data_IF_243451648149
#
_entry.id   IF_243451648149
#
_cell.length_a   1.000
_cell.length_b   1.000
_cell.length_c   1.000
_cell.angle_alpha   90.00
_cell.angle_beta   90.00
_cell.angle_gamma   90.00
#
_symmetry.space_group_name_H-M   'P 1'
#
loop_
_entity.id
_entity.type
_entity.pdbx_description
1 polymer ?
#
# COMPACT_ATOMS: atom_id res chain seq x y z
N UNK A 1 -18.57 -0.09 -1.13
CA UNK A 1 -19.01 0.22 -2.32
C UNK A 1 -19.65 1.81 -2.99
N UNK A 2 -19.88 2.28 -4.23
CA UNK A 2 -20.05 3.84 -4.27
C UNK A 2 -20.59 4.50 -3.52
N UNK A 3 -21.65 3.70 -2.96
CA UNK A 3 -22.86 4.67 -2.06
C UNK A 3 -22.31 5.06 -0.98
N UNK A 4 -21.34 4.12 -0.58
CA UNK A 4 -20.33 4.78 0.87
C UNK A 4 -19.80 5.60 1.00
N UNK A 5 -18.91 5.73 -0.61
CA UNK A 5 -18.08 7.15 -0.89
C UNK A 5 -19.05 8.10 -1.13
N UNK A 6 -20.14 8.22 -1.72
CA UNK A 6 -21.11 9.33 -1.87
C UNK A 6 -21.77 9.83 -0.58
N UNK A 7 -22.15 8.82 0.38
CA UNK A 7 -22.27 9.49 1.72
C UNK A 7 -21.60 10.07 2.81
N UNK A 8 -19.95 9.53 2.24
CA UNK A 8 -19.13 10.47 3.06
C UNK A 8 -18.69 12.15 2.49
N UNK A 9 -19.05 11.65 1.29
CA UNK A 9 -19.42 13.94 0.31
C UNK A 9 -20.60 14.40 1.13
N UNK A 10 -21.89 13.51 1.38
CA UNK A 10 -23.01 14.34 1.37
C UNK A 10 -22.52 14.33 3.28
N UNK A 11 -22.44 13.70 4.12
CA UNK A 11 -21.74 14.10 5.20
C UNK A 11 -20.98 15.06 5.53
N UNK A 12 -19.57 15.25 4.76
CA UNK A 12 -18.75 16.36 5.08
C UNK A 12 -18.68 17.00 3.63
N UNK A 13 -19.05 18.24 3.43
CA UNK A 13 -19.48 19.17 2.08
C UNK A 13 -17.95 19.99 1.80
N UNK A 14 -17.02 19.61 2.79
CA UNK A 14 -15.72 20.22 3.20
C UNK A 14 -14.89 19.01 2.44
N UNK A 15 -15.24 18.00 2.31
CA UNK A 15 -14.43 16.56 1.18
C UNK A 15 -14.18 16.90 -0.01
N UNK A 16 -12.98 16.98 -0.70
CA UNK A 16 -12.41 17.07 -1.43
C UNK A 16 -12.34 15.74 -2.47
N UNK A 17 -11.63 14.59 -1.60
CA UNK A 17 -10.90 13.19 -2.51
C UNK A 17 -11.66 11.96 -1.34
N UNK A 18 -12.02 11.49 -1.60
CA UNK A 18 -12.28 9.75 -0.73
C UNK A 18 -11.39 8.82 -1.36
N UNK A 19 -10.70 8.08 -0.61
CA UNK A 19 -10.57 6.61 -1.19
C UNK A 19 -10.99 5.44 -0.22
N UNK A 20 -11.66 4.09 -0.70
CA UNK A 20 -12.02 2.85 -0.25
C UNK A 20 -10.81 2.82 0.70
N UNK A 21 -11.19 1.64 1.74
CA UNK A 21 -10.24 0.60 2.41
C UNK A 21 -10.02 -0.35 1.19
N UNK A 22 -8.20 -0.75 0.91
CA UNK A 22 -8.17 -1.49 -0.03
C UNK A 22 -7.61 -2.84 0.78
N UNK A 23 -7.72 -4.29 -0.09
CA UNK A 23 -7.48 -5.23 0.36
C UNK A 23 -6.64 -5.86 -0.80
N UNK A 24 -5.22 -7.00 -0.45
CA UNK A 24 -4.71 -7.45 -1.01
C UNK A 24 -5.56 -8.75 -1.50
N UNK A 25 -5.97 -9.21 -1.19
CA UNK A 25 -7.08 -10.50 -1.39
C UNK A 25 -8.31 -10.62 -1.77
N UNK A 26 -8.78 -11.79 -2.31
CA UNK A 26 -10.23 -11.75 -2.09
C UNK A 26 -10.88 -11.65 -0.99
N UNK A 27 -10.76 -12.72 -0.27
CA UNK A 27 -10.84 -12.74 1.39
C UNK A 27 -11.22 -11.66 2.54
N UNK A 28 -10.06 -10.66 2.12
CA UNK A 28 -9.99 -9.19 2.65
C UNK A 28 -9.22 -9.38 3.91
N UNK A 29 -8.17 -10.48 3.78
CA UNK A 29 -7.33 -10.47 5.05
C UNK A 29 -6.35 -9.74 5.53
N UNK A 30 -5.96 -9.22 3.99
CA UNK A 30 -4.69 -8.67 4.02
C UNK A 30 -5.13 -7.27 3.46
N UNK A 31 -4.94 -6.25 4.51
CA UNK A 31 -5.14 -4.73 4.02
C UNK A 31 -3.85 -4.10 3.91
N UNK A 32 -4.01 -3.37 2.45
CA UNK A 32 -2.66 -2.49 2.69
C UNK A 32 -2.48 -1.37 3.40
N UNK A 33 -1.46 -0.67 3.74
CA UNK A 33 -0.59 0.19 4.31
C UNK A 33 -1.52 1.72 3.40
N UNK A 34 -1.57 2.19 4.72
CA UNK A 34 -1.55 3.89 4.90
C UNK A 34 -0.71 4.50 3.82
N UNK A 35 -0.56 5.35 2.63
CA UNK A 35 0.00 6.02 1.81
C UNK A 35 0.80 7.46 2.86
N UNK A 36 2.25 7.48 1.90
CA UNK A 36 2.81 8.74 2.94
C UNK A 36 3.18 9.50 1.84
N UNK A 37 3.33 10.95 1.60
CA UNK A 37 4.03 11.30 0.84
C UNK A 37 5.26 11.09 0.55
N UNK A 38 6.36 10.47 -0.53
CA UNK A 38 7.43 10.33 -0.32
C UNK A 38 8.42 11.74 -0.02
N UNK A 39 9.35 11.74 0.39
CA UNK A 39 10.56 12.38 0.78
C UNK A 39 11.53 11.87 0.74
N UNK A 40 12.95 12.98 0.04
CA UNK A 40 14.00 12.54 -0.51
C UNK A 40 14.66 11.70 0.99
N UNK A 41 14.43 12.32 2.44
CA UNK A 41 14.87 11.92 3.78
C UNK A 41 14.32 10.18 3.77
N UNK A 42 12.98 10.21 3.48
CA UNK A 42 11.95 8.75 4.04
C UNK A 42 13.19 7.84 3.04
N UNK A 43 13.23 7.83 1.77
CA UNK A 43 13.59 7.33 0.72
C UNK A 43 14.73 7.02 0.68
N UNK A 44 15.82 7.94 1.65
CA UNK A 44 17.26 7.33 1.74
C UNK A 44 17.12 6.91 2.73
N UNK A 45 16.78 7.11 3.75
CA UNK A 45 15.93 6.33 4.99
C UNK A 45 15.46 4.92 5.18
N UNK A 46 14.57 4.53 3.89
CA UNK A 46 14.68 3.41 3.55
C UNK A 46 15.89 2.49 3.35
N UNK A 47 16.29 3.10 1.92
CA UNK A 47 17.81 2.55 1.91
C UNK A 47 18.78 2.15 2.73
N UNK A 48 18.56 2.90 3.98
CA UNK A 48 19.50 2.52 4.85
C UNK A 48 19.14 1.77 6.00
N UNK A 49 18.06 1.15 5.97
CA UNK A 49 17.13 0.44 6.74
C UNK A 49 17.96 -1.22 6.41
N UNK A 50 18.02 -1.30 5.25
CA UNK A 50 18.34 -2.66 4.61
C UNK A 50 19.96 -2.98 5.15
N UNK A 51 20.83 -2.13 5.78
CA UNK A 51 21.89 -2.30 6.69
C UNK A 51 22.13 -2.16 7.76
N UNK A 52 21.41 -1.64 8.24
CA UNK A 52 21.25 -1.21 9.83
C UNK A 52 20.04 -1.30 10.44
N UNK A 53 19.89 -2.65 11.08
CA UNK A 53 18.75 -3.77 11.71
C UNK A 53 17.85 -2.96 12.80
N UNK A 54 18.68 -2.11 13.50
CA UNK A 54 18.18 -1.44 14.38
C UNK A 54 17.02 -0.35 13.96
N UNK A 55 17.72 0.37 13.17
CA UNK A 55 16.83 1.57 12.41
C UNK A 55 15.60 0.70 11.44
N UNK A 56 15.60 -0.27 11.00
CA UNK A 56 15.25 -1.03 10.08
C UNK A 56 13.44 -1.17 11.31
N UNK A 57 14.15 -1.25 12.57
CA UNK A 57 13.18 -2.06 13.31
C UNK A 57 12.04 -0.80 13.97
N UNK A 58 13.29 0.44 14.00
CA UNK A 58 12.43 1.57 14.61
C UNK A 58 11.64 2.05 13.10
N UNK A 59 12.10 2.44 12.42
CA UNK A 59 10.78 2.77 11.19
C UNK A 59 10.02 1.88 10.92
N UNK A 60 9.82 0.53 11.34
CA UNK A 60 9.16 -0.56 10.93
C UNK A 60 7.71 -0.32 11.87
N UNK A 61 8.29 0.40 13.33
CA UNK A 61 7.40 0.26 14.36
C UNK A 61 6.52 1.80 14.42
N UNK A 62 7.73 2.84 13.44
CA UNK A 62 6.67 4.24 13.12
C UNK A 62 5.85 3.96 12.03
N UNK A 63 6.04 3.03 11.14
CA UNK A 63 5.48 2.73 10.06
C UNK A 63 4.19 1.76 10.79
N UNK A 64 3.87 1.07 11.13
CA UNK A 64 3.03 -0.05 11.72
C UNK A 64 1.95 1.03 12.59
N UNK A 65 2.82 1.83 13.28
CA UNK A 65 1.91 2.79 14.33
C UNK A 65 0.62 3.75 13.60
N UNK A 66 1.28 4.03 12.20
CA UNK A 66 0.33 4.82 11.58
C UNK A 66 -0.83 3.71 11.09
N UNK A 67 0.09 2.68 10.35
CA UNK A 67 -0.58 1.72 9.50
C UNK A 67 -1.77 1.15 10.17
N UNK A 68 -1.48 0.52 11.67
CA UNK A 68 -2.52 0.03 12.62
C UNK A 68 -3.56 1.64 12.73
N UNK A 69 -3.52 2.33 12.70
CA UNK A 69 -4.72 3.19 12.60
C UNK A 69 -5.56 3.70 11.25
N UNK A 70 -4.58 2.88 10.17
CA UNK A 70 -5.68 3.19 9.25
C UNK A 70 -6.08 1.95 9.29
N UNK A 71 -6.09 0.55 9.32
CA UNK A 71 -6.34 -0.42 9.48
C UNK A 71 -7.39 -0.65 10.63
N UNK A 72 -7.57 -0.31 11.15
CA UNK A 72 -8.57 -0.13 12.45
C UNK A 72 -9.76 0.78 12.37
N UNK A 73 -9.40 1.37 11.05
CA UNK A 73 -10.20 2.65 10.95
C UNK A 73 -11.66 2.29 11.56
N UNK A 74 -12.66 3.04 11.95
CA UNK A 74 -14.19 2.63 11.53
C UNK A 74 -14.83 3.74 11.09
N UNK A 75 -14.54 4.57 11.04
CA UNK A 75 -14.93 5.90 10.21
C UNK A 75 -14.02 6.73 9.75
N UNK A 76 -14.40 7.63 8.29
CA UNK A 76 -13.31 8.18 7.50
C UNK A 76 -12.47 9.12 8.32
N UNK A 77 -11.30 9.00 8.07
CA UNK A 77 -9.71 9.66 8.44
C UNK A 77 -9.24 10.50 7.67
N UNK A 78 -8.86 12.23 7.89
CA UNK A 78 -8.03 12.66 7.17
C UNK A 78 -6.40 11.95 7.03
N UNK A 79 -6.31 12.10 5.27
CA UNK A 79 -5.05 11.49 5.25
C UNK A 79 -3.94 12.54 4.39
N UNK A 80 -2.94 12.45 4.25
CA UNK A 80 -2.26 13.16 3.72
C UNK A 80 -2.08 12.98 1.90
N UNK A 81 -2.34 11.55 1.56
CA UNK A 81 -2.03 10.87 0.45
C UNK A 81 -2.87 9.98 0.68
N UNK A 82 -3.41 9.86 -0.40
CA UNK A 82 -4.52 8.47 -0.94
C UNK A 82 -3.59 7.68 -1.95
N UNK A 83 -3.85 6.18 -2.09
CA UNK A 83 -3.93 5.68 -3.03
C UNK A 83 -4.26 5.91 -4.68
N UNK A 84 -3.34 6.15 -5.67
CA UNK A 84 -3.88 6.17 -7.06
C UNK A 84 -4.92 5.53 -7.06
N UNK A 85 -5.15 4.09 -6.52
CA UNK A 85 -5.98 2.78 -7.48
C UNK A 85 -7.26 2.64 -7.50
N UNK A 86 -7.90 3.82 -6.72
CA UNK A 86 -9.18 4.17 -6.36
C UNK A 86 -9.23 5.86 -5.65
N UNK A 87 -9.80 6.39 -6.49
CA UNK A 87 -10.09 7.73 -6.21
C UNK A 87 -11.23 8.13 -6.16
N UNK A 88 -12.66 8.59 -5.45
CA UNK A 88 -13.91 9.76 -5.79
C UNK A 88 -13.33 11.08 -5.24
N UNK A 89 -13.34 11.52 -6.00
CA UNK A 89 -13.16 13.03 -6.46
C UNK A 89 -13.95 14.07 -6.85
N UNK A 90 -13.87 15.33 -6.51
CA UNK A 90 -15.03 16.20 -6.76
C UNK A 90 -14.60 16.93 -8.30
N UNK A 91 -16.01 17.27 -9.18
CA UNK A 91 -15.25 17.89 -10.02
C UNK A 91 -14.78 18.95 -10.12
N UNK A 92 -15.25 19.79 -8.88
CA UNK A 92 -14.63 21.29 -8.76
C UNK A 92 -13.08 21.19 -8.42
N UNK A 93 -12.41 20.14 -7.82
CA UNK A 93 -11.22 20.02 -7.65
C UNK A 93 -10.10 19.01 -8.88
N UNK A 94 -10.85 19.03 -9.88
CA UNK A 94 -10.16 18.80 -11.24
C UNK A 94 -9.98 20.65 -11.65
N UNK A 95 -11.38 21.34 -11.96
CA UNK A 95 -10.62 22.59 -12.25
C UNK A 95 -10.19 23.35 -11.37
N UNK A 96 -10.26 23.37 -9.97
CA UNK A 96 -9.01 24.19 -8.93
C UNK A 96 -7.61 23.87 -9.35
N UNK A 97 -7.48 22.69 -9.81
CA UNK A 97 -5.70 21.70 -9.80
C UNK A 97 -5.36 21.88 -11.45
N UNK A 98 -6.45 21.92 -12.25
CA UNK A 98 -6.51 21.45 -13.53
C UNK A 98 -6.35 20.17 -14.26
N UNK A 99 -5.62 19.01 -13.74
CA UNK A 99 -5.70 17.90 -13.52
C UNK A 99 -5.87 16.95 -12.61
N UNK A 100 -6.01 15.79 -12.74
CA UNK A 100 -5.97 14.76 -11.40
C UNK A 100 -4.63 14.24 -11.75
N UNK A 101 -3.88 13.65 -12.66
CA UNK A 101 -2.51 13.19 -12.94
C UNK A 101 -1.82 13.76 -13.76
N UNK A 102 -0.31 14.00 -13.45
CA UNK A 102 0.04 14.44 -14.62
C UNK A 102 0.97 13.69 -15.76
N UNK A 103 0.41 13.67 -16.63
CA UNK A 103 1.03 12.02 -17.95
C UNK A 103 2.48 12.11 -17.95
N UNK A 104 3.02 13.05 -17.59
CA UNK A 104 4.62 12.65 -17.24
C UNK A 104 5.34 11.98 -16.52
N UNK A 105 4.42 11.39 -15.74
CA UNK A 105 4.25 10.53 -14.25
C UNK A 105 4.53 9.24 -15.27
N UNK A 106 5.34 8.88 -15.68
CA UNK A 106 5.12 7.49 -16.28
C UNK A 106 4.77 6.31 -15.53
N UNK A 107 5.35 6.39 -14.07
CA UNK A 107 5.04 5.30 -13.39
C UNK A 107 5.18 5.44 -11.85
N UNK A 108 4.16 5.67 -11.33
CA UNK A 108 4.11 5.68 -9.84
C UNK A 108 4.80 7.83 -9.61
N UNK A 109 4.18 8.36 -8.35
CA UNK A 109 4.28 9.70 -7.83
C UNK A 109 3.28 10.53 -8.70
N UNK A 110 2.23 10.01 -9.50
CA UNK A 110 1.11 10.82 -10.23
C UNK A 110 0.37 11.01 -8.72
N UNK A 111 0.21 10.28 -8.18
CA UNK A 111 -0.64 10.21 -6.76
C UNK A 111 0.19 11.22 -5.88
N UNK A 112 0.78 11.13 -5.63
CA UNK A 112 2.00 11.66 -4.44
C UNK A 112 1.92 13.07 -5.00
N UNK A 113 1.70 13.57 -6.37
CA UNK A 113 2.34 14.77 -6.87
C UNK A 113 0.50 15.30 -6.94
N UNK A 114 -1.08 14.71 -7.07
CA UNK A 114 -1.62 15.01 -6.67
C UNK A 114 -1.59 15.45 -5.33
N UNK A 115 -1.58 14.54 -4.41
CA UNK A 115 -1.75 14.79 -2.99
C UNK A 115 -0.83 16.24 -2.45
N UNK A 116 0.29 16.34 -3.11
CA UNK A 116 0.44 17.48 -2.58
C UNK A 116 0.31 18.34 -3.06
N UNK A 117 -0.35 18.94 -4.30
CA UNK A 117 -1.23 20.00 -5.05
C UNK A 117 -2.31 20.09 -4.31
N UNK A 118 -3.16 18.65 -4.18
CA UNK A 118 -4.16 19.28 -3.15
C UNK A 118 -3.83 19.81 -2.09
N UNK A 119 -2.94 19.36 -1.41
CA UNK A 119 -2.70 20.05 -0.06
C UNK A 119 -2.01 21.25 0.40
N UNK A 120 -1.58 21.24 -0.95
CA UNK A 120 -0.93 23.09 -1.45
C UNK A 120 -2.20 24.14 -1.79
N UNK A 121 -3.72 23.82 -2.10
CA UNK A 121 -4.99 24.22 -2.59
C UNK A 121 -6.05 24.58 -0.83
N UNK A 122 -5.18 23.27 -0.08
CA UNK A 122 -6.14 23.25 1.31
C UNK A 122 -6.97 22.34 1.23
N UNK A 123 -7.23 21.62 -0.04
CA UNK A 123 -8.03 20.63 -0.11
C UNK A 123 -8.04 19.36 0.56
N UNK A 124 -8.92 18.74 1.56
CA UNK A 124 -9.16 17.81 2.58
C UNK A 124 -9.12 16.24 1.85
N UNK A 125 -8.46 15.68 1.77
CA UNK A 125 -8.65 14.22 1.42
C UNK A 125 -9.39 12.77 2.21
N UNK A 126 -9.79 12.14 2.67
CA UNK A 126 -10.05 11.10 3.59
C UNK A 126 -9.78 9.49 2.97
N UNK A 127 -9.76 8.62 3.88
CA UNK A 127 -9.79 7.28 3.38
C UNK A 127 -11.22 7.04 4.37
N UNK A 128 -12.25 5.98 3.64
CA UNK A 128 -13.47 5.51 3.90
C UNK A 128 -13.15 4.07 4.38
N UNK A 129 -13.22 4.04 5.03
CA UNK A 129 -13.36 2.48 5.86
C UNK A 129 -13.99 1.44 5.56
N UNK A 130 -16.01 2.34 5.47
CA UNK A 130 -16.79 1.54 4.82
C UNK A 130 -16.97 0.99 3.54
N UNK A 131 -16.11 2.20 2.26
CA UNK A 131 -16.02 1.09 1.24
C UNK A 131 -14.52 0.70 0.95
N UNK A 132 -14.72 -0.54 -0.19
CA UNK A 132 -13.62 -1.23 -0.41
C UNK A 132 -13.42 -1.74 -1.46
N UNK A 133 -12.11 -2.04 -1.73
CA UNK A 133 -11.55 -2.58 -3.18
C UNK A 133 -10.74 -3.54 -2.77
N UNK A 134 -10.77 -4.46 -3.71
CA UNK A 134 -9.46 -5.24 -3.90
C UNK A 134 -8.32 -4.75 -4.95
N UNK A 135 -7.51 -4.52 -4.63
CA UNK A 135 -6.52 -4.27 -5.31
C UNK A 135 -5.56 -5.19 -5.81
N UNK A 136 -5.63 -5.70 -6.59
CA UNK A 136 -4.55 -6.79 -7.80
C UNK A 136 -3.07 -6.27 -7.51
N UNK A 137 -2.44 -6.05 -6.47
CA UNK A 137 -1.44 -5.40 -5.73
C UNK A 137 -0.12 -6.09 -6.97
N UNK A 138 0.69 -5.25 -7.45
CA UNK A 138 1.72 -5.57 -8.81
C UNK A 138 1.67 -5.75 -10.00
N UNK A 139 0.23 -5.90 -10.12
CA UNK A 139 -0.13 -6.54 -11.50
C UNK A 139 0.19 -5.24 -13.15
N UNK A 140 0.59 -4.48 -12.82
CA UNK A 140 1.11 -3.56 -13.55
C UNK A 140 2.61 -3.17 -13.48
N UNK A 141 3.34 -2.87 -12.75
CA UNK A 141 4.63 -2.67 -12.59
C UNK A 141 5.71 -4.02 -12.35
N UNK A 142 4.86 -5.10 -12.03
CA UNK A 142 5.72 -6.60 -11.84
C UNK A 142 6.04 -6.48 -10.24
N UNK A 143 6.60 -7.36 -9.63
CA UNK A 143 7.41 -7.45 -8.15
C UNK A 143 8.95 -8.50 -8.58
N UNK A 144 9.32 -7.69 -7.88
CA UNK A 144 10.85 -8.61 -7.73
C UNK A 144 11.94 -8.50 -8.76
N UNK A 145 12.11 -9.81 -10.02
CA UNK A 145 12.75 -9.58 -10.50
C UNK A 145 12.72 -8.63 -11.86
N UNK A 146 10.78 -8.67 -12.28
CA UNK A 146 9.69 -8.45 -12.85
C UNK A 146 9.57 -6.74 -13.03
N UNK A 147 9.74 -6.35 -11.52
CA UNK A 147 10.52 -4.40 -12.15
C UNK A 147 11.68 -4.28 -12.38
N UNK A 148 12.59 -5.25 -12.70
CA UNK A 148 14.32 -4.45 -13.35
C UNK A 148 13.43 -4.23 -14.77
N UNK A 149 14.71 -3.01 -14.94
CA UNK A 149 14.37 -2.65 -16.56
C UNK A 149 13.50 -1.49 -16.82
N UNK A 150 12.36 -1.95 -18.10
CA UNK A 150 11.63 -0.54 -18.00
C UNK A 150 10.71 -0.08 -16.98
N UNK A 151 10.10 -1.08 -16.24
CA UNK A 151 9.58 -0.27 -15.32
C UNK A 151 10.06 0.29 -13.86
N UNK A 152 11.25 -0.45 -13.57
CA UNK A 152 12.75 0.74 -12.80
C UNK A 152 12.92 1.98 -13.58
N UNK A 153 13.09 2.13 -15.03
CA UNK A 153 13.21 2.92 -15.40
C UNK A 153 12.59 4.42 -15.94
N UNK A 154 11.30 3.54 -15.68
CA UNK A 154 9.70 4.42 -15.54
C UNK A 154 9.99 5.37 -14.43
N UNK A 155 9.68 4.33 -12.97
CA UNK A 155 9.94 4.60 -12.03
C UNK A 155 10.98 5.83 -11.45
N UNK A 156 11.78 5.74 -12.01
CA UNK A 156 13.02 6.55 -12.09
C UNK A 156 13.14 7.82 -12.76
N UNK A 157 12.52 8.11 -13.44
CA UNK A 157 12.11 9.22 -14.11
C UNK A 157 11.27 10.08 -13.53
N UNK A 158 9.73 9.28 -13.28
CA UNK A 158 9.02 9.61 -12.19
C UNK A 158 9.58 10.53 -10.69
N UNK A 159 10.34 9.80 -9.97
CA UNK A 159 11.38 9.95 -8.84
C UNK A 159 11.83 11.31 -9.45
N UNK A 160 12.40 11.56 -10.12
CA UNK A 160 13.46 12.85 -10.51
C UNK A 160 12.75 13.81 -10.92
N UNK A 161 11.24 13.41 -11.64
CA UNK A 161 10.26 14.80 -11.96
C UNK A 161 10.02 15.06 -10.48
N UNK A 162 9.44 14.16 -9.83
CA UNK A 162 8.65 14.43 -8.04
C UNK A 162 9.74 15.23 -7.73
N UNK A 163 10.72 14.88 -7.45
CA UNK A 163 12.22 15.68 -6.35
C UNK A 163 12.44 16.92 -7.02
N UNK A 164 12.32 16.99 -8.46
CA UNK A 164 12.69 17.94 -8.86
C UNK A 164 11.65 19.40 -8.81
N UNK A 165 10.62 18.77 -8.96
CA UNK A 165 9.16 19.89 -8.38
C UNK A 165 9.24 20.31 -7.16
N UNK A 166 9.35 19.20 -6.60
CA UNK A 166 8.70 19.75 -4.92
C UNK A 166 10.01 20.12 -3.97
N UNK A 167 10.96 19.55 -4.21
CA UNK A 167 12.13 20.22 -3.46
C UNK A 167 13.49 20.71 -4.00
N UNK A 168 13.16 21.13 -5.56
CA UNK A 168 14.32 21.79 -6.27
C UNK A 168 14.87 20.65 -6.56
N UNK A 169 16.06 21.12 -8.14
CA UNK A 169 17.08 20.64 -9.08
C UNK A 169 18.24 20.40 -7.86
N UNK A 170 18.79 20.75 -6.91
CA UNK A 170 19.92 20.55 -6.17
C UNK A 170 19.56 19.22 -5.12
N UNK A 171 18.66 19.50 -4.54
CA UNK A 171 17.79 17.89 -3.66
C UNK A 171 17.59 16.86 -4.29
N UNK A 172 17.20 17.16 -5.77
CA UNK A 172 17.19 16.37 -6.89
C UNK A 172 18.17 15.76 -7.14
N UNK A 173 19.00 15.94 -7.33
CA UNK A 173 20.71 15.69 -7.85
C UNK A 173 21.58 14.82 -6.55
N UNK A 174 21.18 15.60 -5.35
CA UNK A 174 21.72 15.08 -4.28
C UNK A 174 21.02 13.89 -3.87
N UNK A 175 20.15 14.01 -3.66
CA UNK A 175 19.37 12.32 -3.76
C UNK A 175 19.42 11.16 -4.04
N UNK A 176 19.46 11.76 -5.57
CA UNK A 176 20.00 10.85 -6.54
C UNK A 176 21.46 10.24 -6.51
N UNK A 177 22.50 10.88 -6.18
CA UNK A 177 23.76 10.82 -6.05
C UNK A 177 24.00 9.82 -4.48
N UNK A 178 23.07 10.26 -3.52
CA UNK A 178 23.23 9.48 -2.32
C UNK A 178 22.84 8.33 -2.51
N UNK A 179 21.73 8.45 -3.03
CA UNK A 179 20.88 6.56 -3.37
C UNK A 179 21.86 5.93 -4.18
N UNK A 180 22.50 6.54 -5.29
CA UNK A 180 23.28 5.46 -6.05
C UNK A 180 24.84 4.93 -5.21
N UNK A 181 25.33 5.28 -3.90
CA UNK A 181 26.49 5.35 -3.15
C UNK A 181 25.75 4.41 -2.38
N UNK A 182 24.20 4.44 -1.71
CA UNK A 182 24.17 4.03 -0.56
C UNK A 182 23.51 2.22 -1.68
N UNK A 183 23.07 1.81 -3.09
CA UNK A 183 22.75 1.50 -3.77
C UNK A 183 23.93 0.36 -3.73
N UNK A 184 25.14 0.83 -4.38
CA UNK A 184 26.67 0.32 -4.58
C UNK A 184 26.84 0.01 -3.55
N UNK A 185 26.95 0.99 -1.98
CA UNK A 185 27.46 0.22 -0.91
C UNK A 185 26.67 -1.35 -0.19
N UNK A 186 25.35 -1.67 -0.61
CA UNK A 186 24.40 -2.63 -0.19
C UNK A 186 24.66 -3.66 -1.31
N UNK A 187 25.28 -3.58 -2.50
CA UNK A 187 25.00 -4.31 -3.38
C UNK A 187 27.16 -5.13 -3.07
N UNK A 188 27.61 -4.29 -2.37
CA UNK A 188 28.90 -4.95 -1.95
C UNK A 188 28.81 -5.50 -0.42
N UNK A 189 28.31 -5.27 0.36
CA UNK A 189 28.04 -5.74 1.53
C UNK A 189 26.76 -6.65 1.72
N UNK A 190 25.64 -6.53 0.85
CA UNK A 190 24.70 -7.26 1.45
C UNK A 190 23.65 -6.79 2.60
N UNK A 191 22.20 -6.80 2.21
CA UNK A 191 21.26 -6.57 2.83
C UNK A 191 21.77 -7.06 3.96
N UNK A 192 21.07 -6.49 5.25
CA UNK A 192 20.91 -7.68 6.98
C UNK A 192 19.80 -7.18 7.18
N UNK A 193 19.28 -8.56 7.61
CA UNK A 193 17.54 -8.43 7.94
C UNK A 193 17.18 -7.73 9.13
N UNK A 194 16.17 -7.75 9.69
CA UNK A 194 15.99 -6.43 10.72
C UNK A 194 15.58 -7.65 11.76
N UNK A 195 14.74 -8.88 12.08
CA UNK A 195 14.57 -9.82 12.66
C UNK A 195 16.10 -10.80 12.11
N UNK A 196 16.47 -12.23 13.01
CA UNK A 196 16.51 -13.30 13.00
C UNK A 196 15.21 -14.00 12.63
N UNK A 197 14.56 -14.40 11.07
CA UNK A 197 13.67 -14.87 10.82
C UNK A 197 13.60 -16.62 10.95
N UNK A 198 13.00 -17.15 12.10
CA UNK A 198 12.76 -18.19 11.11
C UNK A 198 12.40 -18.87 10.27
N UNK A 199 12.98 -19.49 9.42
CA UNK A 199 12.56 -20.43 8.38
C UNK A 199 11.71 -21.60 8.18
N UNK A 200 10.53 -21.10 7.67
CA UNK A 200 9.72 -22.10 7.52
C UNK A 200 9.56 -23.09 6.21
N UNK A 201 10.83 -23.05 5.56
CA UNK A 201 11.14 -23.36 4.06
C UNK A 201 10.06 -23.19 2.96
N UNK A 202 9.71 -24.00 2.10
CA UNK A 202 8.67 -24.01 1.40
C UNK A 202 7.59 -24.26 1.37
N UNK A 203 6.35 -23.75 1.26
CA UNK A 203 4.85 -23.98 1.63
C UNK A 203 4.11 -23.92 -0.16
N UNK A 204 3.25 -24.89 0.70
CA UNK A 204 2.34 -24.79 -0.54
C UNK A 204 0.79 -24.49 -0.14
N UNK A 205 1.09 -24.25 1.52
CA UNK A 205 -0.57 -23.88 1.78
C UNK A 205 0.29 -22.82 3.25
N UNK A 206 -0.78 -22.23 3.19
CA UNK A 206 -0.63 -20.65 4.07
C UNK A 206 0.19 -21.27 5.51
N UNK A 207 1.24 -20.52 6.24
CA UNK A 207 1.03 -21.15 7.66
C UNK A 207 0.72 -20.87 8.62
N UNK A 208 0.84 -22.12 9.37
CA UNK A 208 -0.26 -21.93 10.69
C UNK A 208 0.71 -21.19 11.67
N UNK A 209 0.21 -20.20 12.22
CA UNK A 209 0.60 -19.31 13.15
C UNK A 209 0.10 -19.56 14.82
N UNK A 210 0.76 -20.17 15.87
CA UNK A 210 0.14 -19.69 16.96
C UNK A 210 0.47 -19.14 17.62
N UNK A 211 0.11 -18.14 18.45
CA UNK A 211 0.12 -17.29 19.35
C UNK A 211 -0.24 -17.10 21.02
N UNK A 212 0.44 -17.09 22.12
CA UNK A 212 0.16 -16.89 23.49
C UNK A 212 -0.34 -15.53 23.80
N UNK A 213 -0.60 -14.58 22.71
CA UNK A 213 -1.31 -13.63 23.13
C UNK A 213 -2.15 -13.41 22.07
N UNK A 214 -3.52 -12.84 22.90
CA UNK A 214 -4.61 -12.44 22.20
C UNK A 214 -4.12 -11.06 21.39
N UNK A 215 -4.86 -10.29 20.80
CA UNK A 215 -4.52 -8.83 20.10
C UNK A 215 -3.54 -9.02 19.20
N UNK A 216 -3.19 -9.70 18.02
CA UNK A 216 -2.07 -10.20 17.08
C UNK A 216 -2.22 -8.96 15.79
N UNK A 217 -1.11 -8.61 15.32
CA UNK A 217 -1.05 -7.70 14.07
C UNK A 217 0.17 -8.26 13.61
N UNK A 218 -0.53 -9.31 12.36
CA UNK A 218 0.26 -10.40 11.11
C UNK A 218 0.14 -9.34 10.52
N UNK A 219 2.23 -8.77 10.30
CA UNK A 219 2.64 -8.13 9.39
C UNK A 219 3.15 -9.35 7.90
N UNK A 220 2.90 -8.80 6.96
CA UNK A 220 3.11 -9.50 5.62
C UNK A 220 4.18 -8.74 4.23
N UNK A 221 5.83 -8.79 3.99
CA UNK A 221 6.37 -8.29 3.22
C UNK A 221 6.73 -9.07 2.41
N UNK A 222 7.16 -8.50 0.98
CA UNK A 222 8.02 -9.20 0.81
C UNK A 222 9.73 -8.41 0.59
N UNK A 223 10.19 -8.15 1.74
CA UNK A 223 11.46 -7.15 2.30
C UNK A 223 11.64 -7.94 3.94
N UNK A 224 12.95 -8.24 3.96
CA UNK A 224 12.90 -8.21 5.36
C UNK A 224 13.04 -7.16 6.05
N UNK A 225 12.84 -6.23 5.77
CA UNK A 225 13.26 -4.75 6.74
C UNK A 225 11.33 -3.68 6.29
N UNK A 226 10.62 -4.62 5.64
CA UNK A 226 9.41 -4.06 5.59
C UNK A 226 9.02 -3.23 5.27
N UNK A 227 9.53 -2.70 4.40
CA UNK A 227 9.53 -1.02 3.45
C UNK A 227 8.23 -1.11 2.97
N UNK A 228 7.13 -1.81 2.78
CA UNK A 228 6.07 -1.93 3.05
C UNK A 228 5.90 -3.49 3.34
N UNK A 229 4.35 -3.38 3.67
CA UNK A 229 3.57 -4.74 4.92
C UNK A 229 2.16 -4.33 4.61
N UNK A 230 1.53 -5.35 4.16
CA UNK A 230 0.38 -5.75 4.43
C UNK A 230 -0.22 -6.22 5.82
N UNK A 231 -1.18 -5.80 6.28
CA UNK A 231 -1.81 -6.16 7.95
C UNK A 231 -2.69 -6.80 8.18
N UNK A 232 -2.65 -8.13 8.49
CA UNK A 232 -3.66 -8.88 9.00
C UNK A 232 -4.05 -8.74 10.50
N UNK A 233 -5.05 -8.79 10.72
CA UNK A 233 -5.92 -8.66 12.36
C UNK A 233 -5.99 -9.98 12.98
N UNK A 234 -5.72 -10.26 14.02
CA UNK A 234 -5.68 -11.52 14.15
C UNK A 234 -7.11 -11.89 15.38
N UNK A 235 -7.84 -12.43 15.39
CA UNK A 235 -8.56 -12.25 16.40
C UNK A 235 -8.72 -13.83 16.81
N UNK A 236 -8.03 -14.46 17.65
CA UNK A 236 -7.46 -15.34 18.24
C UNK A 236 -6.07 -15.58 18.57
N UNK A 237 -5.72 -17.15 19.16
CA UNK A 237 -4.25 -17.69 19.22
C UNK A 237 -3.97 -18.37 17.81
N UNK A 238 -4.12 -18.35 16.81
CA UNK A 238 -4.10 -18.80 15.69
C UNK A 238 -4.75 -17.58 14.26
N UNK A 239 -3.47 -17.43 13.69
CA UNK A 239 -3.49 -16.90 12.11
C UNK A 239 -2.87 -17.47 11.21
N UNK A 240 -4.04 -17.82 10.13
CA UNK A 240 -3.92 -18.57 8.75
C UNK A 240 -4.60 -18.15 8.15
N UNK A 241 -3.96 -17.76 6.89
CA UNK A 241 -4.91 -16.85 5.77
C UNK A 241 -5.34 -18.34 5.06
N UNK A 242 -6.63 -17.67 4.89
CA UNK A 242 -7.82 -19.10 4.07
C UNK A 242 -6.79 -19.29 2.87
N UNK A 243 -7.42 -20.61 2.26
CA UNK A 243 -7.27 -20.46 1.27
C UNK A 243 -7.01 -19.84 -0.31
N UNK A 244 -8.14 -19.01 0.18
CA UNK A 244 -8.07 -17.87 -1.00
C UNK A 244 -7.51 -16.87 -0.60
N UNK A 245 -6.89 -16.17 0.26
CA UNK A 245 -5.96 -15.56 0.84
C UNK A 245 -4.58 -15.71 0.17
N UNK A 246 -4.54 -17.00 0.26
CA UNK A 246 -3.14 -17.75 0.06
C UNK A 246 -2.95 -17.79 -1.28
N UNK A 247 -3.85 -18.19 -2.10
CA UNK A 247 -4.21 -18.43 -3.68
C UNK A 247 -3.26 -17.27 -3.99
N UNK A 248 -4.05 -15.98 -3.65
CA UNK A 248 -3.55 -14.74 -4.44
C UNK A 248 -2.30 -13.88 -4.34
N UNK A 249 -1.82 -14.94 -3.45
CA UNK A 249 -0.27 -14.40 -3.45
C UNK A 249 0.68 -14.84 -4.27
N UNK A 250 1.45 -14.13 -5.03
CA UNK A 250 2.30 -14.73 -5.84
C UNK A 250 3.17 -15.94 -5.28
N UNK A 251 3.93 -16.24 -6.45
CA UNK A 251 5.01 -17.15 -6.10
C UNK A 251 6.44 -16.25 -5.61
N UNK A 252 7.26 -16.67 -4.86
CA UNK A 252 8.27 -15.74 -4.31
C UNK A 252 8.22 -15.85 -2.34
N UNK A 253 9.56 -15.42 -2.01
CA UNK A 253 10.06 -15.57 -0.42
C UNK A 253 8.84 -13.82 -0.12
N UNK A 254 8.32 -14.54 1.02
CA UNK A 254 7.97 -13.63 2.11
C UNK A 254 8.68 -13.43 3.33
N UNK A 255 8.14 -12.46 3.97
CA UNK A 255 8.58 -12.08 5.25
C UNK A 255 7.44 -11.64 6.37
N UNK A 256 7.56 -12.54 7.51
CA UNK A 256 6.28 -12.28 8.08
C UNK A 256 6.68 -11.81 9.80
N UNK A 257 6.03 -10.77 10.49
CA UNK A 257 6.29 -10.49 11.63
C UNK A 257 5.08 -10.33 12.69
N UNK A 258 4.79 -10.78 13.76
CA UNK A 258 3.82 -10.91 14.54
C UNK A 258 4.09 -10.00 15.94
N UNK A 259 3.09 -8.88 15.85
CA UNK A 259 3.43 -7.91 16.73
C UNK A 259 2.27 -7.60 17.47
N UNK A 260 2.12 -7.35 19.18
CA UNK A 260 1.41 -6.87 19.83
C UNK A 260 0.72 -5.79 19.70
N UNK A 261 -0.32 -5.84 19.51
CA UNK A 261 -1.25 -4.29 18.97
C UNK A 261 -1.14 -3.13 20.40
N UNK A 262 -1.16 -3.36 21.21
CA UNK A 262 -0.93 -2.81 22.26
C UNK A 262 0.10 -2.00 22.94
N UNK A 263 1.24 -2.45 22.06
CA UNK A 263 2.84 -2.27 22.97
C UNK A 263 3.64 -2.56 21.78
N UNK A 264 3.20 -2.91 20.66
CA UNK A 264 3.66 -3.10 19.12
C UNK A 264 5.27 -3.81 19.47
N UNK A 265 5.08 -4.75 20.62
CA UNK A 265 6.22 -5.91 20.93
C UNK A 265 6.21 -7.00 19.87
N UNK A 266 7.27 -6.94 19.24
CA UNK A 266 7.52 -7.75 18.25
C UNK A 266 7.39 -9.41 18.65
N UNK A 267 6.38 -10.43 18.67
CA UNK A 267 6.45 -11.65 19.14
C UNK A 267 6.70 -12.91 18.78
N UNK A 268 7.17 -13.04 17.03
CA UNK A 268 7.79 -13.72 16.41
C UNK A 268 8.19 -12.89 14.59
N UNK A 269 8.76 -13.75 14.18
CA UNK A 269 9.32 -13.30 12.80
C UNK A 269 9.74 -14.42 11.78
N UNK A 270 8.88 -14.91 10.60
CA UNK A 270 9.45 -16.21 10.00
C UNK A 270 9.92 -16.03 8.25
N UNK A 271 10.07 -16.46 7.51
CA UNK A 271 10.75 -16.44 6.11
C UNK A 271 10.25 -17.59 5.80
N UNK A 272 9.65 -17.42 4.59
CA UNK A 272 9.17 -18.73 3.77
C UNK A 272 9.42 -18.47 2.31
N UNK A 273 8.94 -19.68 1.29
CA UNK A 273 8.86 -19.19 -0.15
C UNK A 273 7.96 -20.36 -0.77
N UNK A 274 7.09 -19.22 -1.07
CA UNK A 274 5.42 -19.99 -1.38
C UNK A 274 6.16 -20.31 -2.94
N UNK A 275 5.72 -21.58 -3.62
CA UNK A 275 5.80 -22.19 -4.52
C UNK A 275 4.11 -22.27 -4.86
N UNK A 276 3.97 -22.00 -6.12
CA UNK A 276 2.74 -21.86 -7.06
C UNK A 276 1.55 -23.10 -6.25
N UNK A 277 0.16 -22.80 -6.68
CA UNK A 277 -0.58 -21.71 -7.97
C UNK A 277 0.25 -20.58 -7.24
N UNK A 278 0.41 -19.10 -8.23
CA UNK A 278 0.65 -18.53 -8.32
C UNK A 278 -1.12 -17.63 -8.54
N UNK A 279 -1.80 -16.41 -8.38
CA UNK A 279 -2.94 -15.81 -8.35
C UNK A 279 -3.84 -16.90 -9.31
N UNK A 280 -4.50 -17.27 -8.45
CA UNK A 280 -5.84 -17.83 -9.16
C UNK A 280 -6.70 -16.94 -9.95
N UNK A 281 -6.55 -16.59 -11.60
CA UNK A 281 -7.28 -15.85 -12.37
C UNK A 281 -8.29 -16.92 -13.35
N UNK A 282 -9.68 -16.48 -13.21
CA UNK A 282 -10.09 -14.85 -13.20
C UNK A 282 -10.61 -14.84 -11.48
N UNK A 283 -11.05 -13.61 -11.03
CA UNK A 283 -10.97 -13.15 -10.03
C UNK A 283 -12.85 -13.75 -10.11
N UNK A 284 -13.43 -14.96 -9.15
CA UNK A 284 -14.35 -14.77 -9.24
C UNK A 284 -15.40 -13.37 -9.00
N UNK A 285 -16.38 -12.90 -9.94
CA UNK A 285 -17.21 -11.79 -9.85
C UNK A 285 -17.49 -12.01 -8.80
N UNK A 286 -18.16 -12.79 -8.18
CA UNK A 286 -19.06 -12.27 -6.72
C UNK A 286 -18.41 -12.39 -5.66
N UNK A 287 -17.10 -11.87 -5.96
CA UNK A 287 -16.36 -11.24 -4.71
C UNK A 287 -16.90 -10.17 -3.93
N UNK A 288 -17.43 -9.20 -4.76
CA UNK A 288 -17.70 -8.17 -4.20
C UNK A 288 -19.32 -7.62 -4.53
N UNK A 289 -19.73 -8.39 -5.02
CA UNK A 289 -21.60 -8.98 -5.82
C UNK A 289 -21.94 -8.36 -3.99
N UNK A 290 -22.22 -7.23 -3.34
CA UNK A 290 -23.30 -6.55 -2.77
C UNK A 290 -24.43 -6.37 -3.72
N UNK A 291 -25.30 -6.81 -3.61
CA UNK A 291 -27.07 -7.32 -3.97
C UNK A 291 -27.59 -6.05 -4.06
N UNK A 292 -27.45 -4.98 -4.36
CA UNK A 292 -27.45 -3.60 -5.20
C UNK A 292 -27.06 -3.18 -6.51
N UNK A 293 -27.97 -3.22 -7.48
CA UNK A 293 -27.68 -2.80 -8.78
C UNK A 293 -28.00 -1.22 -8.60
N UNK A 294 -26.86 -0.73 -8.47
CA UNK A 294 -26.67 0.75 -7.89
C UNK A 294 -26.63 1.32 -9.50
N UNK A 295 -27.63 1.97 -9.84
CA UNK A 295 -27.52 2.49 -11.06
C UNK A 295 -27.01 3.88 -11.01
N UNK A 296 -26.19 4.41 -11.38
CA UNK A 296 -25.74 6.02 -11.51
C UNK A 296 -26.31 6.81 -12.40
N UNK A 297 -27.15 7.67 -12.72
CA UNK A 297 -27.01 8.61 -13.06
C UNK A 297 -26.12 9.65 -13.66
N UNK A 298 -25.95 10.04 -15.20
CA UNK A 298 -25.41 10.65 -15.86
C UNK A 298 -26.18 12.60 -15.42
N UNK A 299 -25.90 13.22 -14.28
CA UNK A 299 -26.04 14.16 -14.73
C UNK A 299 -26.14 15.44 -15.80
N UNK A 300 -25.96 14.85 -16.96
CA UNK A 300 -26.44 15.17 -18.20
C UNK A 300 -27.03 14.42 -19.28
N UNK A 301 -28.19 13.94 -19.02
CA UNK A 301 -29.17 13.68 -20.48
C UNK A 301 -29.05 12.45 -19.98
N UNK A 302 -28.24 11.33 -20.63
CA UNK A 302 -28.52 9.85 -20.91
C UNK A 302 -28.03 9.01 -20.01
N UNK A 303 -29.31 8.00 -20.00
CA UNK A 303 -29.29 7.24 -19.42
C UNK A 303 -28.51 5.50 -19.91
N UNK A 304 -27.35 5.67 -19.18
CA UNK A 304 -26.05 3.98 -20.13
C UNK A 304 -26.63 3.14 -19.00
N UNK A 305 -27.05 2.11 -19.34
CA UNK A 305 -27.73 0.79 -19.16
C UNK A 305 -26.05 0.58 -18.75
N UNK A 306 -26.14 -0.02 -16.89
CA UNK A 306 -25.06 -1.00 -16.88
C UNK A 306 -23.56 -1.24 -17.27
N UNK A 307 -22.36 -0.25 -15.71
CA UNK A 307 -21.37 -0.34 -15.75
C UNK A 307 -21.13 -2.06 -15.37
N UNK A 308 -20.98 -3.49 -16.38
CA UNK A 308 -20.60 -4.09 -15.71
C UNK A 308 -18.79 -4.09 -15.80
#
# INVERSE_FOLDING_TARGET
SVARLLEAFEADPALAVAAPRAFIDEARELRLPAQSPPTPWAELAELASHRFPAWARRRAEERTRRDLAHWTADAPRDERMLSGACLFVRRDVLDALGELFDARYPLYYEDADFARRAARAGLRMRSVPSAEILHHWSRSAGAGEDFAGEPARRHAISRARYLRRWYGRVVERTAHAMRGELERRLARRGPRPMHDFENLGVLSEAPRLAFDEQDVLLEWSVTPNFSLAAGMLVDGEEARLSARGWSWLFAGRYWLRAVRRADLAVIGAWTFVKEAPARAWPVDPEVFADEAEHRYRRVDGDEVEGWR
#
